data_IF_537634120297
#
_entry.id   IF_537634120297
#
_cell.length_a   1.000
_cell.length_b   1.000
_cell.length_c   1.000
_cell.angle_alpha   90.00
_cell.angle_beta   90.00
_cell.angle_gamma   90.00
#
_symmetry.space_group_name_H-M   'P 1'
#
loop_
_entity.id
_entity.type
_entity.pdbx_description
1 polymer ?
#
# COMPACT_ATOMS: atom_id res chain seq x y z
N UNK A 1 -11.90 32.12 8.50
CA UNK A 1 -10.91 31.70 9.01
C UNK A 1 -11.37 30.81 9.64
N UNK A 2 -10.45 29.52 10.09
CA UNK A 2 -10.11 28.23 11.06
C UNK A 2 -10.00 28.71 12.09
N UNK A 3 -10.56 29.95 13.19
CA UNK A 3 -10.83 30.38 14.40
C UNK A 3 -11.28 28.78 15.20
N UNK A 4 -10.42 29.11 16.33
CA UNK A 4 -10.90 28.56 17.81
C UNK A 4 -11.74 29.02 17.81
N UNK A 5 -13.02 27.97 18.93
CA UNK A 5 -13.91 28.65 19.64
C UNK A 5 -13.09 28.75 21.11
N UNK A 6 -14.35 29.42 21.92
CA UNK A 6 -13.67 29.93 23.11
C UNK A 6 -12.87 28.63 24.01
N UNK A 7 -13.67 27.39 23.91
CA UNK A 7 -13.31 25.86 24.21
C UNK A 7 -12.20 25.13 23.84
N UNK A 8 -12.02 25.48 22.25
CA UNK A 8 -11.11 24.98 21.70
C UNK A 8 -9.66 26.09 21.87
N UNK A 9 -9.56 27.00 22.47
CA UNK A 9 -8.32 27.69 22.94
C UNK A 9 -7.93 27.00 24.29
N UNK A 10 -8.47 26.34 25.17
CA UNK A 10 -8.15 25.94 26.17
C UNK A 10 -7.32 24.25 25.73
N UNK A 11 -7.49 23.78 24.84
CA UNK A 11 -6.65 22.92 24.40
C UNK A 11 -5.18 23.51 23.97
N UNK A 12 -4.24 22.25 24.49
CA UNK A 12 -2.88 22.09 23.84
C UNK A 12 -2.69 22.04 22.98
N UNK A 13 -2.27 23.09 22.15
CA UNK A 13 -1.88 22.99 20.19
C UNK A 13 -0.37 23.34 20.58
N UNK A 14 0.23 21.96 19.85
CA UNK A 14 1.42 21.60 19.96
C UNK A 14 2.26 21.89 18.47
N UNK A 15 1.37 22.48 17.72
CA UNK A 15 1.08 22.38 15.97
C UNK A 15 2.20 23.32 15.74
N UNK A 16 3.19 23.23 14.76
CA UNK A 16 3.70 24.09 13.63
C UNK A 16 3.25 25.35 13.59
N UNK A 17 3.70 26.76 14.07
CA UNK A 17 3.68 28.02 14.24
C UNK A 17 2.15 28.11 14.98
N UNK A 18 1.99 27.82 16.62
CA UNK A 18 1.61 27.81 17.42
C UNK A 18 1.49 29.31 18.66
N UNK A 19 2.70 29.98 18.02
CA UNK A 19 2.89 30.80 18.66
C UNK A 19 2.59 32.11 18.04
N UNK A 20 2.39 31.94 16.88
CA UNK A 20 2.40 33.24 15.50
C UNK A 20 0.96 33.49 15.57
N UNK A 21 0.12 32.41 15.58
CA UNK A 21 -1.44 32.32 15.06
C UNK A 21 -2.08 31.45 16.49
N UNK A 22 -2.44 31.98 17.41
CA UNK A 22 -2.94 31.15 18.56
C UNK A 22 -3.97 30.69 18.68
N UNK A 23 -4.76 31.59 17.94
CA UNK A 23 -6.07 31.77 17.65
C UNK A 23 -6.75 31.17 16.39
N UNK A 24 -5.73 30.05 15.82
CA UNK A 24 -6.09 29.42 14.94
C UNK A 24 -5.88 28.11 14.59
N UNK A 25 -6.30 27.23 13.46
CA UNK A 25 -6.10 25.52 14.15
C UNK A 25 -4.89 25.69 13.29
N UNK A 26 -4.05 24.77 13.01
CA UNK A 26 -3.15 24.33 11.76
C UNK A 26 -3.67 23.60 10.50
N UNK A 27 -3.31 23.79 9.79
CA UNK A 27 -3.32 23.74 8.76
C UNK A 27 -2.53 22.57 7.28
N UNK A 28 -3.02 21.47 7.56
CA UNK A 28 -1.95 20.27 6.48
C UNK A 28 -1.99 20.41 5.17
N UNK A 29 -1.18 21.45 4.37
CA UNK A 29 -1.83 21.69 3.15
C UNK A 29 -1.22 20.77 1.91
N UNK A 30 -1.78 20.51 0.88
CA UNK A 30 -0.92 19.93 -0.25
C UNK A 30 -0.46 20.59 -1.19
N UNK A 31 1.06 19.65 -1.64
CA UNK A 31 2.18 20.71 -2.70
C UNK A 31 1.72 21.97 -3.23
N UNK A 32 0.33 21.60 -3.69
CA UNK A 32 -0.11 22.17 -5.17
C UNK A 32 -0.69 23.64 -4.17
N UNK A 33 -0.84 24.04 -2.84
CA UNK A 33 -1.31 25.10 -2.19
C UNK A 33 -0.33 26.18 -2.05
N UNK A 34 0.64 26.12 -2.78
CA UNK A 34 1.80 27.01 -2.95
C UNK A 34 1.16 28.20 -2.23
N UNK A 35 1.90 29.05 -1.45
CA UNK A 35 2.05 30.82 -0.37
C UNK A 35 0.47 30.63 0.09
N UNK A 36 0.00 29.56 0.17
CA UNK A 36 -1.21 29.64 1.52
C UNK A 36 -0.64 29.99 2.85
N UNK A 37 0.68 29.61 3.08
CA UNK A 37 1.29 29.88 4.50
C UNK A 37 1.23 31.50 4.72
N UNK A 38 0.94 32.50 3.55
CA UNK A 38 1.26 33.78 3.92
C UNK A 38 -0.12 34.10 4.51
N UNK A 39 -1.32 33.92 4.55
CA UNK A 39 -2.53 33.92 4.87
C UNK A 39 -3.25 33.16 5.71
N UNK A 40 -2.80 31.89 6.04
CA UNK A 40 -2.99 30.56 7.14
C UNK A 40 -1.95 29.89 7.73
N UNK A 41 -2.24 29.41 8.52
CA UNK A 41 -1.62 28.72 9.67
C UNK A 41 -1.44 27.36 9.22
N UNK A 42 -0.31 27.69 7.58
CA UNK A 42 -0.07 26.28 6.86
C UNK A 42 1.08 25.06 7.25
N UNK A 43 0.67 23.96 7.51
CA UNK A 43 2.36 23.38 7.50
C UNK A 43 2.30 22.66 5.76
N UNK A 44 3.37 22.88 5.15
CA UNK A 44 3.84 22.20 3.65
C UNK A 44 5.08 21.73 4.34
N UNK A 45 4.89 20.40 3.39
CA UNK A 45 6.12 20.00 3.61
C UNK A 45 7.46 20.51 2.68
N UNK A 46 8.69 20.83 3.68
CA UNK A 46 9.91 21.79 2.85
C UNK A 46 9.98 20.90 1.79
N UNK A 47 10.42 21.76 0.66
CA UNK A 47 10.82 21.24 -0.88
C UNK A 47 12.50 21.53 -0.77
N UNK A 48 12.92 20.16 -1.36
CA UNK A 48 15.09 20.34 -1.60
C UNK A 48 14.44 21.72 -2.81
N UNK A 49 15.48 22.74 -2.43
CA UNK A 49 15.48 24.16 -3.51
C UNK A 49 16.42 23.17 -4.51
N UNK A 50 16.88 23.64 -5.67
CA UNK A 50 17.32 23.43 -6.86
C UNK A 50 19.46 24.12 -5.95
N UNK A 51 19.76 22.53 -6.26
CA UNK A 51 21.36 22.74 -5.46
C UNK A 51 21.56 22.92 -4.17
N UNK A 52 20.18 22.70 -3.32
CA UNK A 52 20.59 22.35 -1.90
C UNK A 52 19.83 21.60 -1.55
N UNK A 53 20.33 20.59 -0.56
CA UNK A 53 19.47 19.15 0.48
C UNK A 53 19.50 19.53 1.29
N UNK A 54 18.29 19.00 1.43
CA UNK A 54 17.50 19.11 3.07
C UNK A 54 18.59 19.11 4.13
N UNK A 55 18.64 19.45 5.17
CA UNK A 55 18.95 19.68 6.21
C UNK A 55 18.44 17.92 7.06
N UNK A 56 19.32 17.52 8.26
CA UNK A 56 19.05 16.04 8.38
C UNK A 56 17.56 16.67 9.39
N UNK A 57 17.21 17.45 9.93
CA UNK A 57 16.23 17.85 10.72
C UNK A 57 14.99 18.34 10.35
N UNK A 58 15.08 19.06 9.10
CA UNK A 58 14.29 19.49 7.22
C UNK A 58 13.71 18.11 7.26
N UNK A 59 14.95 16.93 6.97
CA UNK A 59 13.74 15.19 6.46
C UNK A 59 13.46 14.94 7.68
N UNK A 60 13.54 14.89 9.17
CA UNK A 60 13.06 14.39 9.95
C UNK A 60 11.37 15.20 10.06
N UNK A 61 11.82 16.27 9.80
CA UNK A 61 10.77 17.21 10.16
C UNK A 61 8.95 17.05 8.95
N UNK A 62 9.71 16.72 8.03
CA UNK A 62 8.86 16.09 6.72
C UNK A 62 8.45 15.00 6.42
N UNK A 63 9.32 13.84 7.16
CA UNK A 63 8.89 12.55 7.50
C UNK A 63 7.68 12.69 8.89
N UNK A 64 7.63 13.60 9.70
CA UNK A 64 6.36 13.50 10.22
C UNK A 64 5.33 14.34 9.69
N UNK A 65 5.54 15.20 9.23
CA UNK A 65 4.45 15.88 8.18
C UNK A 65 3.60 15.38 7.46
N UNK A 66 4.58 14.31 6.82
CA UNK A 66 3.91 13.41 6.06
C UNK A 66 3.19 12.27 6.41
N UNK A 67 4.03 11.55 7.99
CA UNK A 67 3.27 10.64 8.49
C UNK A 67 1.96 11.16 9.06
N UNK A 68 1.92 12.22 9.89
CA UNK A 68 0.95 12.92 9.53
C UNK A 68 -0.52 12.22 8.88
N UNK A 69 -0.39 13.40 7.30
CA UNK A 69 -0.96 13.55 6.50
C UNK A 69 -1.56 11.64 5.66
N UNK A 70 -1.05 10.90 6.41
CA UNK A 70 -0.95 9.45 6.50
C UNK A 70 -2.68 9.62 6.60
N UNK A 71 -2.70 9.86 8.03
CA UNK A 71 -4.35 10.00 8.63
C UNK A 71 -4.88 10.55 7.73
N UNK A 72 -4.75 12.02 7.73
CA UNK A 72 -5.65 12.55 6.87
C UNK A 72 -5.92 11.85 5.58
N UNK A 73 -5.22 11.34 4.50
CA UNK A 73 -5.64 10.94 3.81
C UNK A 73 -6.52 9.44 3.90
N UNK A 74 -6.32 8.91 4.95
CA UNK A 74 -7.18 7.55 5.53
C UNK A 74 -8.24 7.94 5.74
N UNK A 75 -8.59 8.94 6.58
CA UNK A 75 -9.98 9.53 6.45
C UNK A 75 -10.33 9.72 5.52
N UNK A 76 -10.28 10.40 4.54
CA UNK A 76 -10.99 11.32 3.18
C UNK A 76 -11.23 9.84 2.50
N UNK A 77 -10.08 8.89 2.70
CA UNK A 77 -10.42 7.67 1.38
C UNK A 77 -11.66 6.98 1.91
N UNK A 78 -11.36 6.68 3.42
CA UNK A 78 -13.25 6.41 4.02
C UNK A 78 -14.12 6.65 3.55
N UNK A 79 -14.02 8.17 4.23
CA UNK A 79 -15.37 9.27 3.99
C UNK A 79 -15.91 9.34 2.27
N UNK A 80 -14.84 9.51 1.37
CA UNK A 80 -15.23 9.48 0.06
C UNK A 80 -15.64 8.13 -0.33
N UNK A 81 -15.27 6.98 -0.03
CA UNK A 81 -15.62 5.54 -0.41
C UNK A 81 -16.68 5.71 0.22
N UNK A 82 -17.61 6.01 1.04
CA UNK A 82 -18.52 6.12 1.92
C UNK A 82 -19.63 6.38 1.30
N UNK A 83 -18.86 8.13 0.73
CA UNK A 83 -19.66 8.88 -0.24
C UNK A 83 -20.27 8.28 -1.17
N UNK A 84 -19.52 7.57 -2.35
CA UNK A 84 -19.69 7.38 -3.04
C UNK A 84 -20.66 6.12 -3.19
N UNK A 85 -20.66 5.14 -2.29
CA UNK A 85 -21.90 4.51 -1.82
C UNK A 85 -23.01 4.59 -1.55
N UNK A 86 -23.22 5.76 -0.98
CA UNK A 86 -24.31 6.65 -0.30
C UNK A 86 -24.79 6.95 -2.09
N UNK A 87 -24.14 8.08 -2.13
CA UNK A 87 -24.68 8.46 -3.86
C UNK A 87 -25.03 7.35 -4.54
N UNK A 88 -24.38 6.40 -4.42
CA UNK A 88 -25.41 5.11 -5.42
C UNK A 88 -26.62 4.84 -4.69
N UNK A 89 -27.10 5.05 -4.03
CA UNK A 89 -28.24 4.54 -2.94
C UNK A 89 -29.13 6.01 -2.94
N UNK A 90 -28.81 6.79 -2.52
CA UNK A 90 -29.69 7.53 -2.09
C UNK A 90 -29.73 9.26 -3.43
N UNK A 91 -30.78 9.54 -3.93
CA UNK A 91 -30.73 11.08 -4.71
C UNK A 91 -30.27 12.46 -3.78
N UNK A 92 -29.42 12.90 -4.00
CA UNK A 92 -28.57 14.24 -3.42
C UNK A 92 -29.70 15.03 -3.83
N UNK A 93 -29.89 16.21 -2.69
CA UNK A 93 -30.11 17.08 -3.19
C UNK A 93 -29.27 18.50 -2.28
N UNK A 94 -29.45 19.73 -2.81
CA UNK A 94 -28.57 20.56 -2.00
C UNK A 94 -29.06 20.81 -0.50
N UNK A 95 -30.27 20.64 -0.58
CA UNK A 95 -30.89 20.57 0.70
C UNK A 95 -30.35 19.44 1.34
N UNK A 96 -30.31 18.55 1.17
CA UNK A 96 -29.47 16.92 2.01
C UNK A 96 -28.39 16.94 2.13
N UNK A 97 -27.82 18.06 1.86
CA UNK A 97 -25.65 17.59 1.41
C UNK A 97 -25.29 17.38 3.05
N UNK A 98 -25.93 18.39 3.51
CA UNK A 98 -25.22 18.29 5.06
C UNK A 98 -25.51 17.59 5.77
N UNK A 99 -27.06 16.50 5.82
CA UNK A 99 -27.43 15.59 6.35
C UNK A 99 -26.51 14.23 5.87
N UNK A 100 -25.91 14.10 4.13
CA UNK A 100 -25.34 12.76 3.63
C UNK A 100 -24.32 13.05 4.30
N UNK A 101 -23.36 14.46 4.26
CA UNK A 101 -21.99 14.76 4.82
C UNK A 101 -21.34 14.36 6.17
N UNK A 102 -22.54 14.63 7.00
CA UNK A 102 -22.45 14.11 8.57
C UNK A 102 -22.95 12.63 8.37
N UNK A 103 -23.75 12.01 7.63
CA UNK A 103 -23.81 10.52 8.13
C UNK A 103 -22.63 10.11 7.87
N UNK A 104 -22.02 10.36 6.21
CA UNK A 104 -20.78 9.89 6.05
C UNK A 104 -19.43 9.91 6.97
N UNK A 105 -19.32 11.46 7.63
CA UNK A 105 -18.73 11.50 8.45
C UNK A 105 -18.96 10.99 10.02
N UNK A 106 -20.35 10.62 10.02
CA UNK A 106 -20.18 9.64 11.55
C UNK A 106 -20.00 8.51 11.25
N UNK A 107 -20.20 7.79 10.22
CA UNK A 107 -19.99 6.39 9.87
C UNK A 107 -18.45 6.19 9.43
N UNK A 108 -17.70 7.05 9.30
CA UNK A 108 -16.23 7.06 9.20
C UNK A 108 -15.97 7.44 10.47
N UNK A 109 -16.32 8.07 11.39
CA UNK A 109 -15.95 7.86 12.90
C UNK A 109 -15.79 6.71 13.78
N UNK A 110 -16.83 5.88 13.20
CA UNK A 110 -17.42 4.94 14.07
C UNK A 110 -16.51 4.01 13.24
N UNK A 111 -16.25 3.34 11.95
CA UNK A 111 -14.86 2.91 11.23
C UNK A 111 -13.56 2.94 11.74
N UNK A 112 -13.39 4.74 12.11
CA UNK A 112 -12.37 4.74 12.53
C UNK A 112 -11.84 4.31 13.71
N UNK A 113 -12.77 3.86 14.78
CA UNK A 113 -12.65 3.30 16.03
C UNK A 113 -12.53 1.91 16.25
N UNK A 114 -13.08 1.28 14.75
CA UNK A 114 -13.35 -0.35 14.70
C UNK A 114 -11.61 -0.52 14.08
N UNK A 115 -11.25 0.43 13.28
CA UNK A 115 -10.07 0.55 12.28
C UNK A 115 -9.43 1.31 12.27
N UNK A 116 -8.03 1.17 13.06
CA UNK A 116 -7.48 2.22 13.20
C UNK A 116 -6.34 3.07 11.73
N UNK A 117 -6.03 3.85 12.01
CA UNK A 117 -5.68 4.92 10.92
C UNK A 117 -4.21 4.50 10.38
N UNK A 118 -3.31 4.70 11.50
CA UNK A 118 -1.95 4.02 11.49
C UNK A 118 -1.43 2.20 10.93
N UNK A 119 -2.11 1.76 12.06
CA UNK A 119 -1.43 0.41 12.37
C UNK A 119 -2.12 -1.34 11.26
N UNK A 120 -3.51 -1.13 11.31
CA UNK A 120 -4.16 -2.93 10.53
C UNK A 120 -4.12 -2.94 8.98
N UNK A 121 -4.20 -1.94 8.68
CA UNK A 121 -4.42 -2.21 6.80
C UNK A 121 -3.13 -2.48 6.08
N UNK A 122 -2.46 -1.85 6.62
CA UNK A 122 -0.81 -1.77 6.04
C UNK A 122 -0.21 -3.08 5.82
N UNK A 123 -0.20 -3.46 7.55
CA UNK A 123 0.49 -4.61 8.08
C UNK A 123 -0.48 -5.92 7.43
N UNK A 124 -1.97 -5.53 7.57
CA UNK A 124 -2.55 -6.77 6.51
C UNK A 124 -2.33 -7.05 5.62
N UNK A 125 -2.75 -5.88 5.01
CA UNK A 125 -2.23 -5.60 3.08
C UNK A 125 -0.90 -6.36 2.65
N UNK A 126 0.00 -5.99 3.53
CA UNK A 126 1.27 -6.27 3.43
C UNK A 126 1.95 -7.97 3.34
N UNK A 127 0.94 -8.48 4.85
CA UNK A 127 0.85 -9.75 4.74
C UNK A 127 0.28 -10.69 3.81
N UNK A 128 -0.84 -10.02 3.10
CA UNK A 128 -2.01 -10.55 2.03
C UNK A 128 -0.53 -10.80 1.12
N UNK A 129 0.16 -9.85 0.20
CA UNK A 129 0.76 -9.62 -0.31
C UNK A 129 2.19 -10.42 -0.27
N UNK A 130 2.40 -10.97 1.04
CA UNK A 130 3.58 -11.38 1.11
C UNK A 130 3.05 -12.79 0.77
N UNK A 131 2.14 -13.28 1.64
CA UNK A 131 1.11 -15.04 1.05
C UNK A 131 1.19 -15.28 -0.30
N UNK A 132 0.31 -14.02 -0.89
CA UNK A 132 0.76 -14.79 -2.26
C UNK A 132 1.41 -15.01 -3.11
N UNK A 133 2.81 -14.00 -3.01
CA UNK A 133 4.32 -14.07 -3.20
C UNK A 133 4.62 -15.71 -3.05
N UNK A 134 4.44 -16.00 -1.81
CA UNK A 134 4.94 -17.45 -1.18
C UNK A 134 4.01 -18.25 -1.59
N UNK A 135 3.23 -17.82 -1.98
CA UNK A 135 2.21 -19.03 -2.85
C UNK A 135 2.43 -19.39 -4.45
N UNK A 136 3.22 -18.12 -4.95
CA UNK A 136 3.73 -18.15 -6.64
C UNK A 136 4.96 -19.22 -6.52
N UNK A 137 5.57 -18.39 -5.59
CA UNK A 137 7.11 -18.86 -5.08
C UNK A 137 6.93 -20.42 -5.23
N UNK A 138 5.99 -21.02 -4.63
CA UNK A 138 5.68 -22.56 -4.07
C UNK A 138 5.13 -23.40 -5.64
N UNK A 139 4.67 -22.96 -6.21
CA UNK A 139 3.42 -23.05 -7.44
C UNK A 139 5.13 -23.14 -7.96
N UNK A 140 5.95 -22.26 -8.33
CA UNK A 140 7.16 -21.88 -9.36
C UNK A 140 7.98 -23.75 -9.26
N UNK A 141 7.93 -23.48 -8.03
CA UNK A 141 8.88 -24.97 -7.21
C UNK A 141 8.29 -26.26 -7.72
N UNK A 142 6.86 -26.58 -7.76
CA UNK A 142 6.42 -27.45 -7.70
C UNK A 142 6.70 -27.43 -9.54
N UNK A 143 6.07 -26.82 -10.40
CA UNK A 143 6.40 -27.10 -11.73
C UNK A 143 8.28 -27.56 -11.92
N UNK A 144 9.22 -26.60 -11.15
CA UNK A 144 10.35 -26.96 -11.54
C UNK A 144 10.56 -28.49 -11.42
N UNK A 145 10.12 -28.91 -10.36
CA UNK A 145 10.34 -30.23 -9.71
C UNK A 145 9.91 -31.30 -10.48
N UNK A 146 8.58 -30.92 -11.35
CA UNK A 146 7.83 -31.74 -12.06
C UNK A 146 8.79 -31.63 -13.27
N UNK A 147 8.89 -30.46 -14.24
CA UNK A 147 10.11 -30.82 -15.46
C UNK A 147 11.48 -31.17 -15.49
N UNK A 148 11.68 -31.17 -14.05
CA UNK A 148 13.17 -32.19 -13.91
C UNK A 148 13.07 -33.44 -13.57
N UNK A 149 12.43 -33.89 -12.83
CA UNK A 149 11.50 -35.57 -12.60
C UNK A 149 11.35 -35.80 -14.46
N UNK A 150 10.99 -35.25 -15.32
CA UNK A 150 10.07 -35.50 -16.58
C UNK A 150 11.57 -35.35 -17.34
N UNK A 151 12.51 -34.57 -17.42
CA UNK A 151 13.49 -34.79 -18.01
C UNK A 151 14.61 -35.99 -17.83
N UNK A 152 14.84 -35.76 -16.26
CA UNK A 152 15.46 -37.69 -15.22
C UNK A 152 15.19 -38.48 -15.98
N UNK A 153 13.54 -38.99 -16.25
CA UNK A 153 12.89 -39.73 -16.76
C UNK A 153 13.36 -39.58 -17.91
N UNK A 154 12.80 -39.09 -19.05
CA UNK A 154 13.85 -38.79 -20.36
C UNK A 154 15.23 -39.16 -20.73
N UNK A 155 15.93 -38.94 -20.16
CA UNK A 155 17.68 -39.11 -19.72
C UNK A 155 17.81 -40.36 -19.49
N UNK A 156 17.02 -40.83 -18.74
CA UNK A 156 17.35 -42.36 -17.83
C UNK A 156 16.78 -43.58 -18.96
N UNK A 157 15.72 -42.89 -19.66
CA UNK A 157 14.99 -44.41 -20.84
C UNK A 157 16.08 -43.89 -21.83
N UNK A 158 16.51 -42.90 -22.31
CA UNK A 158 17.45 -42.52 -23.69
C UNK A 158 19.18 -43.32 -23.16
N UNK A 159 19.26 -43.58 -21.89
CA UNK A 159 20.26 -44.21 -21.58
C UNK A 159 19.78 -45.87 -21.34
N UNK A 160 18.94 -46.13 -21.13
CA UNK A 160 18.42 -47.19 -20.93
C UNK A 160 18.38 -47.87 -22.66
N UNK A 161 18.44 -47.32 -23.68
CA UNK A 161 17.84 -47.58 -25.15
C UNK A 161 19.47 -47.93 -26.00
N UNK A 162 20.05 -47.43 -25.30
CA UNK A 162 22.05 -47.23 -25.69
C UNK A 162 22.47 -48.43 -25.25
N UNK A 163 22.21 -49.26 -24.14
CA UNK A 163 22.96 -50.06 -23.75
C UNK A 163 22.85 -51.25 -24.81
N UNK A 164 23.85 -52.04 -24.63
CA UNK A 164 24.12 -53.00 -26.14
C UNK A 164 23.44 -54.13 -25.58
N UNK A 165 23.04 -55.43 -25.61
CA UNK A 165 21.79 -56.40 -25.43
C UNK A 165 22.36 -57.39 -26.22
N UNK A 166 23.53 -57.98 -25.19
CA UNK A 166 24.36 -59.32 -25.92
C UNK A 166 24.02 -59.70 -27.36
N UNK A 167 25.00 -60.36 -27.46
CA UNK A 167 24.91 -61.42 -28.97
C UNK A 167 24.77 -62.56 -28.98
N UNK A 168 23.57 -62.96 -29.67
CA UNK A 168 22.89 -64.32 -29.72
C UNK A 168 23.84 -64.91 -30.67
N UNK A 169 24.82 -66.01 -30.55
CA UNK A 169 25.21 -66.68 -31.43
C UNK A 169 24.72 -67.77 -32.74
N UNK A 170 24.81 -67.41 -33.39
CA UNK A 170 24.25 -68.07 -34.66
C UNK A 170 25.40 -69.11 -34.72
N UNK A 171 25.01 -70.49 -34.32
CA UNK A 171 26.10 -71.62 -35.07
C UNK A 171 25.94 -72.15 -36.50
N UNK A 172 26.87 -72.18 -37.54
CA UNK A 172 26.90 -72.12 -38.92
C UNK A 172 27.54 -73.54 -38.98
N UNK A 173 26.47 -74.86 -39.42
CA UNK A 173 27.01 -75.60 -40.16
C UNK A 173 28.15 -75.54 -41.24
N UNK A 174 28.86 -76.14 -41.10
CA UNK A 174 29.90 -76.39 -42.25
C UNK A 174 29.64 -77.72 -43.27
N UNK A 175 30.20 -77.12 -44.76
CA UNK A 175 29.62 -78.39 -45.82
C UNK A 175 30.83 -78.81 -46.27
N UNK A 176 30.96 -79.97 -46.09
CA UNK A 176 32.13 -80.73 -46.97
C UNK A 176 32.25 -80.70 -48.15
N UNK A 177 33.57 -80.26 -49.33
CA UNK A 177 33.69 -80.48 -50.73
C UNK A 177 35.52 -80.87 -50.20
#
# INVERSE_FOLDING_TARGET
>A
MLKKSNEELLMDDNGEGCGHYPDSWGLLADKGYQGAASMLRCTHPKNKQRNVELTLDELVRNGNVSSDRVLVENVFGRTCMLWKKTHSKFKWSESTFDTFTGTCLALTNIHVDVNPLRARFYKTVMGRYASIADRERTRRALTQRRYRRKREAQTAADMSFSSPSQLVGYHIPSYRV
#
